data_IF_790113229504
#
_entry.id   IF_790113229504
#
_cell.length_a   1.000
_cell.length_b   1.000
_cell.length_c   1.000
_cell.angle_alpha   90.00
_cell.angle_beta   90.00
_cell.angle_gamma   90.00
#
_symmetry.space_group_name_H-M   'P 1'
#
loop_
_entity.id
_entity.type
_entity.pdbx_description
1 polymer ?
#
# COMPACT_ATOMS: atom_id res chain seq x y z
N UNK A 1 4.95 2.98 22.86
CA UNK A 1 5.64 3.61 21.48
C UNK A 1 4.94 3.28 20.21
N UNK A 2 4.58 4.17 19.41
CA UNK A 2 4.47 3.41 17.96
C UNK A 2 5.04 3.12 17.48
N UNK A 3 5.45 1.56 16.96
CA UNK A 3 6.09 0.87 16.02
C UNK A 3 6.07 1.31 15.02
N UNK A 4 7.53 1.54 13.99
CA UNK A 4 7.40 2.16 12.57
C UNK A 4 8.52 1.08 12.14
N UNK A 5 8.18 1.12 10.44
CA UNK A 5 8.60 0.22 9.62
C UNK A 5 9.07 0.91 8.51
N UNK A 6 9.91 0.66 7.88
CA UNK A 6 10.48 1.13 6.35
C UNK A 6 10.31 -0.38 5.55
N UNK A 7 9.76 0.51 4.13
CA UNK A 7 9.19 -1.35 3.35
C UNK A 7 9.97 -0.84 2.18
N UNK A 8 10.63 -2.05 1.88
CA UNK A 8 11.32 -2.11 0.96
C UNK A 8 11.13 -1.84 -0.58
N UNK A 9 11.93 -1.31 -1.69
CA UNK A 9 11.72 -0.91 -2.67
C UNK A 9 10.55 -1.59 -3.34
N UNK A 10 11.01 -2.98 -3.40
CA UNK A 10 10.31 -4.51 -4.04
C UNK A 10 8.59 -4.09 -3.47
N UNK A 11 8.15 -4.21 -2.42
CA UNK A 11 7.03 -3.92 -1.97
C UNK A 11 6.44 -3.15 -2.30
N UNK A 12 7.15 -2.07 -2.23
CA UNK A 12 6.41 -0.86 -3.02
C UNK A 12 5.93 -0.77 -4.56
N UNK A 13 6.81 -1.65 -5.13
CA UNK A 13 6.51 -1.37 -6.72
C UNK A 13 5.45 -2.92 -6.99
N UNK A 14 5.28 -3.86 -6.05
CA UNK A 14 4.51 -5.09 -6.20
C UNK A 14 2.74 -4.43 -5.30
N UNK A 15 2.96 -3.10 -4.39
CA UNK A 15 1.74 -2.50 -4.38
C UNK A 15 0.90 -1.59 -5.68
N UNK A 16 2.24 -0.91 -6.20
CA UNK A 16 1.68 -0.31 -7.52
C UNK A 16 1.18 -0.49 -8.18
N UNK A 17 2.02 -2.37 -8.86
CA UNK A 17 1.19 -3.30 -9.49
C UNK A 17 0.02 -2.98 -9.57
N UNK A 18 -0.91 -3.18 -8.34
CA UNK A 18 -1.98 -3.36 -8.00
C UNK A 18 -2.77 -2.33 -7.67
N UNK A 19 -2.18 -1.43 -8.24
CA UNK A 19 -3.50 0.39 -8.08
C UNK A 19 -3.48 0.37 -9.87
N UNK A 20 -4.80 0.06 -10.17
CA UNK A 20 -5.71 0.48 -11.38
C UNK A 20 -5.03 2.29 -12.09
N UNK A 21 -4.91 3.06 -11.16
CA UNK A 21 -4.06 4.16 -11.03
C UNK A 21 -3.57 5.16 -9.84
N UNK A 22 -1.99 5.74 -9.75
CA UNK A 22 -1.89 6.46 -8.88
C UNK A 22 -2.68 7.59 -8.46
N UNK A 23 -4.24 7.78 -8.12
CA UNK A 23 -4.51 8.82 -8.03
C UNK A 23 -5.11 8.92 -6.52
N UNK A 24 -5.49 9.91 -5.69
CA UNK A 24 -5.71 10.16 -3.92
C UNK A 24 -7.03 8.62 -3.88
N UNK A 25 -7.53 9.26 -5.27
CA UNK A 25 -9.48 7.92 -4.68
C UNK A 25 -8.61 6.68 -4.62
N UNK A 26 -7.80 6.29 -5.64
CA UNK A 26 -7.30 4.76 -5.62
C UNK A 26 -6.08 4.58 -4.29
N UNK A 27 -5.75 5.47 -3.88
CA UNK A 27 -4.97 4.89 -2.45
C UNK A 27 -6.13 5.05 -1.44
N UNK A 28 -7.05 5.80 -0.95
CA UNK A 28 -7.98 5.27 -0.10
C UNK A 28 -8.87 4.17 -0.37
N UNK A 29 -8.97 4.26 -1.70
CA UNK A 29 -10.25 3.21 -1.89
C UNK A 29 -9.78 1.50 -1.60
N UNK A 30 -8.04 1.26 -2.33
CA UNK A 30 -7.23 0.20 -2.56
C UNK A 30 -6.71 0.00 -1.14
N UNK A 31 -6.11 1.17 -0.62
CA UNK A 31 -5.04 0.77 0.61
C UNK A 31 -5.66 1.50 1.77
N UNK A 32 -6.37 2.69 1.87
CA UNK A 32 -6.74 3.01 2.72
C UNK A 32 -5.80 4.27 3.56
N UNK A 33 -5.13 4.68 2.41
CA UNK A 33 -3.78 5.97 2.50
C UNK A 33 -4.00 6.81 2.28
N UNK A 34 -3.36 8.12 2.66
CA UNK A 34 -3.31 9.23 1.94
C UNK A 34 -1.98 9.59 1.03
N UNK A 35 -2.40 10.37 -0.02
CA UNK A 35 -0.91 10.47 -0.19
C UNK A 35 0.67 10.63 0.01
N UNK A 36 0.10 11.18 1.28
CA UNK A 36 1.38 11.87 2.17
C UNK A 36 1.48 10.03 2.48
N UNK A 37 1.07 9.23 2.97
CA UNK A 37 1.65 7.70 3.17
C UNK A 37 2.04 7.18 1.77
N UNK A 38 1.88 7.53 0.92
CA UNK A 38 2.20 6.43 -0.54
C UNK A 38 3.22 7.44 -1.13
N UNK A 39 3.66 8.87 -0.69
CA UNK A 39 4.86 9.48 -0.69
C UNK A 39 6.07 9.33 -0.05
N UNK A 40 5.97 8.78 1.42
CA UNK A 40 6.77 8.36 2.44
C UNK A 40 7.05 6.54 1.93
N UNK A 41 6.25 5.48 1.21
CA UNK A 41 6.59 4.67 0.94
C UNK A 41 7.67 4.44 -0.30
N UNK A 42 7.18 5.49 -1.06
CA UNK A 42 8.25 5.38 -2.43
C UNK A 42 9.27 6.44 -1.92
N UNK A 43 9.71 7.08 -1.27
CA UNK A 43 11.02 7.28 -0.66
C UNK A 43 11.67 6.33 0.25
N UNK A 44 11.33 5.43 1.00
CA UNK A 44 11.77 4.48 1.53
C UNK A 44 11.52 5.18 3.25
N UNK A 45 10.86 6.16 3.42
CA UNK A 45 10.50 6.65 4.44
C UNK A 45 10.06 5.84 5.52
N UNK A 46 10.11 5.64 7.02
CA UNK A 46 9.33 4.69 8.18
C UNK A 46 8.22 5.52 8.08
N UNK A 47 7.14 4.44 8.08
CA UNK A 47 5.57 4.47 8.01
C UNK A 47 4.69 3.66 9.95
N UNK A 48 3.87 3.84 10.44
CA UNK A 48 3.22 3.40 11.27
C UNK A 48 3.33 1.66 10.74
N UNK A 49 3.49 0.79 11.92
CA UNK A 49 3.76 -0.80 11.08
C UNK A 49 2.15 -1.24 11.00
N UNK A 50 1.25 -0.36 12.17
CA UNK A 50 -0.43 -0.50 12.05
C UNK A 50 -1.21 0.20 11.02
N UNK A 51 -0.38 1.16 9.90
CA UNK A 51 -0.60 1.56 8.67
C UNK A 51 -0.08 0.42 7.78
N UNK A 52 1.02 0.11 8.01
CA UNK A 52 1.66 -1.11 6.88
C UNK A 52 0.79 -2.75 7.10
N UNK A 53 0.49 -3.10 8.41
CA UNK A 53 -0.34 -4.35 8.64
C UNK A 53 -1.72 -4.14 7.35
N UNK A 54 -2.41 -2.69 8.14
CA UNK A 54 -3.63 -2.66 6.87
C UNK A 54 -3.18 -2.25 5.81
N UNK A 55 -2.40 -1.86 4.86
CA UNK A 55 -1.91 -1.93 4.12
C UNK A 55 -2.05 -3.33 3.19
N UNK A 56 -1.36 -4.42 4.21
CA UNK A 56 -1.33 -5.82 3.78
C UNK A 56 -2.54 -6.29 3.42
N UNK A 57 -3.29 -6.49 4.13
CA UNK A 57 -4.58 -6.63 4.39
C UNK A 57 -5.51 -6.43 3.21
N UNK A 58 -5.33 -5.66 2.79
CA UNK A 58 -6.26 -4.84 2.02
C UNK A 58 -5.04 -5.50 0.76
N UNK A 59 -4.10 -5.24 0.33
CA UNK A 59 -3.27 -5.71 -0.67
C UNK A 59 -3.96 -7.48 -0.82
N UNK A 60 -3.49 -7.80 -0.25
CA UNK A 60 -4.29 -9.83 -0.26
C UNK A 60 -5.33 -9.89 -0.55
N UNK A 61 -6.28 -9.03 0.00
CA UNK A 61 -8.03 -9.06 -1.13
C UNK A 61 -8.00 -8.72 -2.56
N UNK A 62 -7.27 -7.37 -2.66
CA UNK A 62 -7.08 -7.14 -4.25
C UNK A 62 -6.39 -7.97 -5.07
N UNK A 63 -5.39 -8.74 -4.98
CA UNK A 63 -4.59 -9.75 -5.40
C UNK A 63 -5.40 -10.91 -5.54
N UNK A 64 -6.39 -11.37 -4.75
CA UNK A 64 -7.46 -12.30 -4.45
C UNK A 64 -8.55 -12.04 -5.31
N UNK A 65 -9.39 -10.94 -5.55
CA UNK A 65 -9.97 -10.02 -6.24
C UNK A 65 -9.30 -10.03 -7.91
N UNK A 66 -7.99 -9.90 -8.54
CA UNK A 66 -7.87 -9.94 -9.48
C UNK A 66 -7.20 -11.07 -10.07
N UNK A 67 -6.74 -12.20 -9.16
CA UNK A 67 -6.79 -13.71 -9.43
C UNK A 67 -8.00 -14.18 -9.86
N UNK A 68 -9.15 -13.73 -9.18
CA UNK A 68 -10.54 -14.52 -9.54
C UNK A 68 -11.04 -13.96 -10.57
N UNK A 69 -10.85 -12.80 -11.53
CA UNK A 69 -11.27 -11.94 -12.80
C UNK A 69 -10.14 -12.10 -13.67
N UNK A 70 -9.13 -13.08 -13.95
CA UNK A 70 -8.32 -13.38 -14.78
C UNK A 70 -8.49 -14.87 -15.34
#
# INVERSE_FOLDING_TARGET
>A
MAEAITVPQERFEMLKGALPAITREHLFSVYGISETTWGKLRKGEPIKLSTWQRIQMRYERVCSTLAKAA
#
